data_IF_183089705539
#
_entry.id   IF_183089705539
#
_cell.length_a   1.000
_cell.length_b   1.000
_cell.length_c   1.000
_cell.angle_alpha   90.00
_cell.angle_beta   90.00
_cell.angle_gamma   90.00
#
_symmetry.space_group_name_H-M   'P 1'
#
loop_
_entity.id
_entity.type
_entity.pdbx_description
1 polymer ?
#
# COMPACT_ATOMS: atom_id res chain seq x y z
N UNK A 1 14.16 6.07 23.24
CA UNK A 1 12.58 4.89 22.88
C UNK A 1 12.89 4.79 21.18
N UNK A 2 11.79 4.08 20.68
CA UNK A 2 12.44 3.98 18.99
C UNK A 2 11.98 5.34 18.36
N UNK A 3 12.39 5.77 17.46
CA UNK A 3 12.58 6.89 16.65
C UNK A 3 11.27 6.71 16.18
N UNK A 4 10.67 5.50 15.56
CA UNK A 4 9.71 5.47 14.53
C UNK A 4 9.19 3.49 14.52
N UNK A 5 8.09 3.45 14.55
CA UNK A 5 7.55 2.04 14.34
C UNK A 5 7.20 1.77 12.55
N UNK A 6 7.65 1.45 12.37
CA UNK A 6 7.63 1.57 10.76
C UNK A 6 6.91 0.37 10.07
N UNK A 7 5.98 0.70 9.47
CA UNK A 7 4.77 -0.77 8.96
C UNK A 7 4.71 -0.08 7.04
N UNK A 8 4.85 -1.76 6.95
CA UNK A 8 5.01 -2.05 5.47
C UNK A 8 3.58 -2.76 4.92
N UNK A 9 2.73 -2.80 6.14
CA UNK A 9 1.30 -3.10 5.24
C UNK A 9 0.18 -1.70 5.75
N UNK A 10 -0.37 -0.70 5.38
CA UNK A 10 -1.05 0.01 5.18
C UNK A 10 -2.97 0.53 5.60
N UNK A 11 -3.09 -1.25 5.90
CA UNK A 11 -3.85 -1.41 7.16
C UNK A 11 -3.53 -1.50 8.58
N UNK A 12 -2.14 -2.22 8.95
CA UNK A 12 -2.10 -2.01 10.09
C UNK A 12 -1.20 -0.95 10.32
N UNK A 13 -0.58 -0.03 9.51
CA UNK A 13 0.12 1.41 9.76
C UNK A 13 -1.66 2.46 10.18
N UNK A 14 -2.79 1.90 9.09
CA UNK A 14 -3.55 2.92 9.60
C UNK A 14 -4.17 2.63 10.83
N UNK A 15 -4.37 1.55 11.42
CA UNK A 15 -5.03 1.13 12.78
C UNK A 15 -3.92 1.51 13.61
N UNK A 16 -2.66 1.55 14.16
CA UNK A 16 -1.68 2.09 15.06
C UNK A 16 -2.05 3.62 14.98
N UNK A 17 -1.91 4.35 13.33
CA UNK A 17 -2.30 5.24 13.49
C UNK A 17 -3.38 6.28 14.41
N UNK A 18 -4.44 5.02 14.65
CA UNK A 18 -5.65 5.71 14.60
C UNK A 18 -5.80 4.88 16.79
N UNK A 19 -4.55 4.63 17.18
CA UNK A 19 -4.64 4.62 18.37
C UNK A 19 -4.86 5.27 19.85
N UNK A 20 -4.38 6.50 19.35
CA UNK A 20 -4.08 7.76 20.16
C UNK A 20 -6.03 7.98 20.31
N UNK A 21 -6.54 7.62 18.98
CA UNK A 21 -8.36 8.05 19.26
C UNK A 21 -8.65 6.83 19.87
N UNK A 22 -8.37 5.64 19.28
CA UNK A 22 -9.43 4.61 20.11
C UNK A 22 -9.33 4.28 21.39
N UNK A 23 -8.11 5.07 21.90
CA UNK A 23 -8.22 4.91 23.23
C UNK A 23 -7.60 6.03 24.18
N UNK A 24 -8.61 7.02 23.59
CA UNK A 24 -8.21 8.70 24.11
C UNK A 24 -8.78 8.58 25.40
N UNK A 25 -9.74 7.90 25.73
CA UNK A 25 -10.50 7.63 27.23
C UNK A 25 -10.22 7.00 28.03
N UNK A 26 -9.24 6.00 27.93
CA UNK A 26 -8.44 4.60 28.42
C UNK A 26 -7.71 5.69 29.44
N UNK A 27 -7.68 5.64 30.83
CA UNK A 27 -6.80 6.30 31.86
C UNK A 27 -5.41 5.77 32.17
N UNK A 28 -5.11 4.71 31.35
CA UNK A 28 -3.68 4.01 31.89
C UNK A 28 -3.03 4.08 30.28
N UNK A 29 -4.15 4.13 28.77
CA UNK A 29 -3.34 3.79 27.75
C UNK A 29 -3.09 5.31 26.86
N UNK A 30 -4.25 6.06 27.40
CA UNK A 30 -4.77 7.06 26.62
C UNK A 30 -2.95 7.74 25.74
N UNK A 31 -1.87 8.10 27.06
CA UNK A 31 -0.91 8.80 26.45
C UNK A 31 0.06 8.13 25.77
N UNK A 32 0.27 6.53 25.90
CA UNK A 32 0.35 6.06 25.44
C UNK A 32 0.75 5.51 23.92
N UNK A 33 -0.92 5.70 23.62
CA UNK A 33 -1.34 5.03 22.53
C UNK A 33 -1.21 6.38 21.35
N UNK A 34 -1.04 7.19 22.05
CA UNK A 34 -0.81 8.63 21.39
C UNK A 34 0.45 8.45 21.01
N UNK A 35 1.72 8.33 21.70
CA UNK A 35 3.02 8.23 21.41
C UNK A 35 3.15 6.58 20.24
N UNK A 36 2.62 6.08 20.50
CA UNK A 36 2.39 4.62 19.16
C UNK A 36 1.54 5.21 17.93
N UNK A 37 1.10 6.28 17.72
CA UNK A 37 0.24 6.61 16.48
C UNK A 37 0.93 7.62 16.21
N UNK A 38 1.74 8.09 17.23
CA UNK A 38 2.79 9.74 16.30
C UNK A 38 4.23 8.60 15.95
N UNK A 39 4.11 8.03 16.27
CA UNK A 39 5.41 7.08 16.23
C UNK A 39 5.54 6.43 14.82
N UNK A 40 4.37 5.56 14.53
CA UNK A 40 3.62 4.69 13.42
C UNK A 40 4.08 5.46 12.33
N UNK A 41 4.37 5.11 11.22
CA UNK A 41 4.67 5.35 10.22
C UNK A 41 4.90 4.09 9.24
N UNK A 42 4.44 4.39 7.78
CA UNK A 42 4.67 4.06 6.30
C UNK A 42 6.00 3.86 6.17
N UNK A 43 6.92 2.60 5.64
CA UNK A 43 7.99 2.79 5.26
C UNK A 43 8.02 3.53 4.17
N UNK A 44 7.54 4.30 3.09
CA UNK A 44 7.64 5.08 2.35
C UNK A 44 7.88 6.42 2.96
N UNK A 45 7.75 6.93 3.81
CA UNK A 45 7.53 8.22 4.67
C UNK A 45 9.26 7.57 4.98
N UNK A 46 9.99 7.03 5.62
CA UNK A 46 11.44 6.49 5.86
C UNK A 46 12.04 7.02 4.68
N UNK A 47 11.73 5.93 3.72
CA UNK A 47 12.89 5.64 2.30
C UNK A 47 12.45 7.02 1.68
N UNK A 48 11.64 7.70 1.53
CA UNK A 48 11.60 9.36 1.10
C UNK A 48 12.23 10.20 1.80
N UNK A 49 13.09 9.76 3.12
CA UNK A 49 13.76 10.65 3.53
C UNK A 49 15.30 9.90 3.71
N UNK A 50 15.80 9.20 2.94
CA UNK A 50 16.83 8.39 3.24
C UNK A 50 17.55 8.50 1.89
N UNK A 51 18.85 8.84 1.95
CA UNK A 51 19.72 8.26 0.23
C UNK A 51 19.59 6.48 -0.12
N UNK A 52 18.36 6.72 -1.13
CA UNK A 52 18.28 5.82 -2.42
C UNK A 52 19.30 5.65 -3.19
N UNK A 53 20.39 6.26 -3.05
CA UNK A 53 21.28 5.56 -4.13
C UNK A 53 22.17 4.54 -4.46
N UNK A 54 22.00 3.63 -3.25
CA UNK A 54 22.76 2.30 -3.20
C UNK A 54 21.48 1.70 -3.17
N UNK A 55 20.14 1.21 -3.46
CA UNK A 55 19.53 0.87 -3.89
C UNK A 55 18.91 0.61 -5.21
N UNK A 56 19.04 -0.68 -5.82
CA UNK A 56 18.63 -1.35 -7.28
C UNK A 56 17.57 -2.13 -6.74
N UNK A 57 16.77 -1.53 -8.30
CA UNK A 57 15.75 -2.13 -8.73
C UNK A 57 15.83 -3.46 -9.22
N UNK A 58 14.96 -4.37 -9.20
CA UNK A 58 15.02 -5.94 -9.39
C UNK A 58 14.55 -5.78 -11.01
N UNK A 59 15.53 -6.51 -11.80
CA UNK A 59 15.97 -6.33 -13.38
C UNK A 59 14.72 -6.73 -14.03
N UNK A 60 14.33 -7.67 -13.83
CA UNK A 60 12.62 -7.80 -14.01
C UNK A 60 11.47 -7.20 -13.33
N UNK A 61 11.93 -6.01 -13.30
CA UNK A 61 10.77 -4.93 -13.06
C UNK A 61 9.62 -4.88 -14.58
N UNK A 62 10.13 -4.78 -15.04
CA UNK A 62 9.58 -4.22 -16.54
C UNK A 62 8.14 -2.97 -16.39
N UNK A 63 7.31 -3.25 -16.84
CA UNK A 63 6.19 -1.65 -16.54
C UNK A 63 5.16 -2.40 -15.29
N UNK A 64 5.28 -1.47 -14.37
CA UNK A 64 4.69 -1.68 -12.84
C UNK A 64 3.48 -0.87 -12.78
N UNK A 65 1.90 -1.07 -12.99
CA UNK A 65 0.96 -0.80 -12.33
C UNK A 65 1.09 -0.44 -10.22
N UNK A 66 0.90 0.72 -10.23
CA UNK A 66 1.35 1.08 -8.67
C UNK A 66 -0.41 0.94 -8.48
N UNK A 67 -0.43 0.05 -7.38
CA UNK A 67 -1.87 0.48 -6.68
C UNK A 67 -1.97 0.89 -5.50
N UNK A 68 -2.65 2.22 -4.78
CA UNK A 68 -2.72 2.72 -4.13
C UNK A 68 -3.96 2.45 -3.21
N UNK A 69 -3.43 1.56 -1.78
CA UNK A 69 -4.42 1.08 -0.94
C UNK A 69 -5.05 2.45 -0.59
N UNK A 70 -6.48 1.85 -0.80
CA UNK A 70 -7.61 3.44 0.46
C UNK A 70 -6.81 3.34 1.65
N UNK A 71 -6.44 2.51 2.46
CA UNK A 71 -6.21 2.73 4.01
C UNK A 71 -4.49 3.14 3.77
N UNK A 72 -3.80 3.57 2.88
CA UNK A 72 -2.77 4.94 2.57
C UNK A 72 -3.27 5.81 1.94
N UNK A 73 -4.15 5.77 0.75
CA UNK A 73 -4.40 6.87 0.43
C UNK A 73 -5.16 7.94 1.40
N UNK A 74 -6.40 7.68 1.98
CA UNK A 74 -7.26 8.32 3.16
C UNK A 74 -6.74 8.54 4.42
N UNK A 75 -6.57 6.99 5.13
CA UNK A 75 -6.42 7.09 6.56
C UNK A 75 -4.98 7.40 6.75
N UNK A 76 -4.11 7.37 6.35
CA UNK A 76 -2.53 7.68 6.30
C UNK A 76 -2.25 8.66 5.89
N UNK A 77 -3.27 9.07 4.66
CA UNK A 77 -3.00 10.38 4.12
C UNK A 77 -1.84 10.51 3.13
N UNK A 78 -1.56 9.28 2.60
CA UNK A 78 -0.02 9.24 1.52
C UNK A 78 -0.62 8.87 0.37
N UNK A 79 -1.50 9.75 -0.26
CA UNK A 79 -1.75 9.53 -2.25
C UNK A 79 -0.70 9.49 -3.50
N UNK A 80 -0.34 7.96 -3.61
CA UNK A 80 0.82 8.14 -4.77
C UNK A 80 1.85 8.45 -4.30
N UNK A 81 2.55 8.42 -3.15
CA UNK A 81 3.36 8.48 -2.84
C UNK A 81 4.44 7.42 -2.91
N UNK A 82 4.16 6.31 -3.07
CA UNK A 82 4.97 4.85 -3.20
C UNK A 82 5.01 4.59 -4.70
N UNK A 83 4.09 5.57 -5.74
CA UNK A 83 4.65 5.39 -7.46
C UNK A 83 5.45 6.43 -7.47
N UNK A 84 5.57 8.13 -6.80
CA UNK A 84 6.62 8.76 -6.85
C UNK A 84 8.13 8.41 -6.31
N UNK A 85 8.19 7.59 -5.31
CA UNK A 85 9.03 6.77 -5.10
C UNK A 85 10.05 5.90 -5.91
N UNK A 86 9.10 5.28 -6.51
CA UNK A 86 9.38 4.31 -7.65
C UNK A 86 9.83 5.38 -8.99
N UNK A 87 9.24 6.00 -9.23
CA UNK A 87 9.50 6.82 -9.92
C UNK A 87 11.18 7.69 -10.40
N UNK A 88 11.37 7.88 -9.10
CA UNK A 88 12.48 8.14 -8.94
C UNK A 88 14.09 7.40 -8.69
N UNK A 89 13.45 5.99 -8.37
CA UNK A 89 14.34 5.04 -8.31
C UNK A 89 14.83 4.31 -9.75
N UNK A 90 13.35 5.19 -10.70
CA UNK A 90 13.66 4.79 -11.86
C UNK A 90 12.54 3.64 -12.47
N UNK A 91 12.04 3.25 -12.17
CA UNK A 91 10.62 2.11 -12.39
C UNK A 91 9.65 2.81 -13.28
N UNK A 92 9.89 2.05 -14.50
CA UNK A 92 8.58 2.64 -15.35
C UNK A 92 7.26 2.46 -14.84
N UNK A 93 6.39 2.89 -14.60
CA UNK A 93 5.31 3.30 -14.17
C UNK A 93 4.35 2.76 -15.14
N UNK A 94 2.99 2.41 -15.00
CA UNK A 94 1.88 2.28 -16.03
C UNK A 94 0.81 3.60 -15.53
N UNK A 95 0.28 3.96 -16.45
CA UNK A 95 -0.88 5.15 -16.59
C UNK A 95 -2.05 4.42 -15.67
N UNK A 96 -2.97 4.74 -15.03
CA UNK A 96 -3.95 4.45 -13.92
C UNK A 96 -4.80 5.74 -14.14
N UNK A 97 -6.65 5.45 -13.99
CA UNK A 97 -7.25 6.37 -14.10
C UNK A 97 -8.35 7.15 -12.89
N UNK A 98 -8.42 5.86 -12.33
CA UNK A 98 -8.85 5.78 -11.29
C UNK A 98 -8.34 5.25 -9.82
N UNK A 99 -7.53 5.62 -9.53
CA UNK A 99 -6.57 5.53 -8.35
C UNK A 99 -7.50 5.64 -7.32
N UNK A 100 -8.55 6.50 -7.12
CA UNK A 100 -9.32 5.96 -5.93
C UNK A 100 -9.91 5.09 -5.65
N UNK A 101 -10.49 4.23 -6.88
CA UNK A 101 -11.15 2.77 -6.39
C UNK A 101 -10.48 2.19 -5.53
N UNK A 102 -11.53 1.31 -4.92
CA UNK A 102 -11.52 0.52 -4.11
C UNK A 102 -11.01 -0.69 -4.33
N UNK A 103 -10.14 -1.41 -4.11
CA UNK A 103 -10.10 -3.07 -4.58
C UNK A 103 -11.00 -4.19 -4.30
N UNK A 104 -11.92 -3.48 -3.54
CA UNK A 104 -12.96 -4.64 -3.29
C UNK A 104 -12.71 -5.54 -2.17
N UNK A 105 -11.63 -5.76 -1.59
CA UNK A 105 -11.02 -6.06 -0.37
C UNK A 105 -11.79 -6.33 0.93
N UNK A 106 -11.53 -4.83 1.69
CA UNK A 106 -11.82 -4.17 2.82
C UNK A 106 -12.47 -5.64 4.01
N UNK A 107 -11.85 -5.71 4.01
CA UNK A 107 -11.76 -7.19 5.24
C UNK A 107 -13.09 -8.19 4.95
N UNK A 108 -14.02 -8.00 6.53
CA UNK A 108 -14.82 -8.80 6.20
C UNK A 108 -16.12 -8.33 5.55
N UNK A 109 -15.65 -7.27 4.63
CA UNK A 109 -17.17 -6.65 3.75
C UNK A 109 -16.90 -7.31 2.14
N UNK A 110 -15.78 -8.37 2.49
CA UNK A 110 -15.60 -9.58 1.01
C UNK A 110 -15.79 -10.29 1.55
N UNK A 111 -16.24 -10.99 2.32
CA UNK A 111 -17.43 -12.25 2.72
C UNK A 111 -18.47 -11.86 2.87
N UNK A 112 -19.23 -10.76 3.27
CA UNK A 112 -20.36 -10.52 3.74
C UNK A 112 -21.19 -10.08 1.96
N UNK A 113 -20.22 -9.46 1.47
CA UNK A 113 -20.87 -8.64 -0.11
C UNK A 113 -20.07 -9.02 -1.21
N UNK A 114 -19.94 -10.43 -1.44
CA UNK A 114 -18.92 -10.99 -2.31
C UNK A 114 -19.29 -10.42 -4.12
N UNK A 115 -20.27 -9.83 -4.22
CA UNK A 115 -21.14 -9.41 -5.25
C UNK A 115 -20.10 -8.70 -5.55
N UNK A 116 -20.18 -7.27 -4.62
CA UNK A 116 -20.25 -6.20 -4.33
C UNK A 116 -18.33 -5.82 -4.91
N UNK A 117 -17.75 -7.02 -3.77
CA UNK A 117 -16.84 -7.17 -3.70
C UNK A 117 -15.69 -7.32 -4.84
N UNK A 118 -16.35 -8.48 -6.19
CA UNK A 118 -15.94 -8.81 -6.98
C UNK A 118 -16.01 -7.48 -8.15
N UNK A 119 -16.95 -7.12 -8.21
CA UNK A 119 -17.52 -5.82 -8.81
C UNK A 119 -16.41 -4.84 -8.68
N UNK A 120 -16.12 -4.39 -7.48
CA UNK A 120 -14.82 -3.77 -7.46
C UNK A 120 -13.69 -4.27 -7.91
N UNK A 121 -13.16 -5.61 -7.52
CA UNK A 121 -11.85 -5.86 -7.96
C UNK A 121 -11.62 -6.10 -9.68
N UNK A 122 -13.29 -6.35 -10.54
CA UNK A 122 -13.00 -6.15 -11.70
C UNK A 122 -12.32 -4.84 -12.55
N UNK A 123 -13.72 -3.86 -11.97
CA UNK A 123 -13.64 -2.13 -11.70
C UNK A 123 -11.90 -2.04 -11.58
N UNK A 124 -11.03 -2.02 -10.64
CA UNK A 124 -9.72 -1.99 -10.19
C UNK A 124 -9.04 -2.49 -11.32
N UNK A 125 -9.06 -3.37 -11.29
CA UNK A 125 -8.32 -4.22 -12.26
C UNK A 125 -8.30 -3.77 -13.75
N UNK A 126 -9.44 -3.56 -14.34
CA UNK A 126 -9.21 -2.98 -15.61
C UNK A 126 -8.73 -1.83 -15.78
N UNK A 127 -8.86 -0.27 -14.58
CA UNK A 127 -7.83 0.59 -14.62
C UNK A 127 -6.80 0.14 -14.44
N UNK A 128 -6.13 -0.60 -13.43
CA UNK A 128 -4.41 -1.28 -13.68
C UNK A 128 -4.06 -1.96 -14.82
N UNK A 129 -4.81 -2.98 -15.67
CA UNK A 129 -4.33 -3.16 -16.68
C UNK A 129 -4.07 -2.97 -18.03
N UNK A 130 -4.98 -1.33 -17.92
CA UNK A 130 -4.86 -0.38 -19.07
C UNK A 130 -3.67 -0.16 -20.31
N UNK A 131 -2.67 -0.03 -19.40
CA UNK A 131 -1.72 0.51 -20.31
C UNK A 131 -0.45 -0.95 -20.10
N UNK A 132 -1.39 -2.13 -19.92
CA UNK A 132 -0.38 -3.25 -20.37
C UNK A 132 0.72 -3.62 -19.02
N UNK A 133 0.15 -3.44 -17.92
CA UNK A 133 2.07 -3.82 -17.08
C UNK A 133 2.31 -4.51 -17.03
N UNK A 134 3.70 -5.10 -17.04
CA UNK A 134 3.86 -6.68 -16.61
C UNK A 134 3.50 -7.04 -15.42
N UNK A 135 3.40 -6.30 -14.47
CA UNK A 135 3.03 -6.86 -12.95
C UNK A 135 2.13 -5.76 -12.29
N UNK A 136 1.97 -5.87 -11.08
CA UNK A 136 0.55 -4.62 -10.33
C UNK A 136 1.40 -4.85 -8.70
N UNK A 137 1.83 -3.34 -8.42
CA UNK A 137 2.20 -3.41 -6.77
C UNK A 137 1.59 -2.76 -5.89
N UNK A 138 1.51 -3.11 -4.95
CA UNK A 138 0.69 -2.73 -3.84
C UNK A 138 1.45 -2.47 -2.54
N UNK A 139 1.05 -1.88 -1.42
CA UNK A 139 1.29 -1.76 0.21
C UNK A 139 0.43 -2.25 1.22
N UNK A 140 -0.38 -3.46 -0.03
CA UNK A 140 -1.44 -3.89 1.63
C UNK A 140 -1.52 -5.43 1.30
N UNK A 141 -1.50 -6.00 1.89
CA UNK A 141 -1.67 -7.58 1.82
C UNK A 141 -3.35 -8.04 1.24
N UNK A 142 -4.02 -7.46 2.05
CA UNK A 142 -5.16 -7.68 1.63
C UNK A 142 -5.71 -7.52 0.39
N UNK A 143 -5.57 -6.45 -0.41
CA UNK A 143 -5.21 -6.32 -1.74
C UNK A 143 -4.56 -6.86 -2.44
N UNK A 144 -3.39 -6.98 -2.21
CA UNK A 144 -2.02 -8.12 -3.09
C UNK A 144 -3.00 -9.65 -2.94
N UNK A 145 -3.44 -9.78 -2.32
CA UNK A 145 -4.12 -11.23 -2.44
C UNK A 145 -5.74 -11.17 -2.80
N UNK A 146 -6.21 -10.69 -3.07
CA UNK A 146 -7.74 -9.94 -3.63
C UNK A 146 -7.60 -9.96 -4.90
N UNK A 147 -6.58 -8.91 -5.85
CA UNK A 147 -6.38 -8.76 -6.59
C UNK A 147 -5.86 -9.97 -7.37
N UNK A 148 -4.72 -10.27 -6.70
CA UNK A 148 -4.18 -11.44 -7.15
C UNK A 148 -4.62 -12.39 -7.57
N UNK A 149 -5.70 -12.97 -7.04
CA UNK A 149 -7.06 -13.95 -7.20
C UNK A 149 -7.69 -14.08 -8.44
N UNK A 150 -7.66 -12.68 -9.06
CA UNK A 150 -8.50 -12.69 -10.58
C UNK A 150 -7.00 -11.65 -11.84
N UNK A 151 -6.33 -11.23 -11.22
CA UNK A 151 -5.10 -10.14 -12.01
C UNK A 151 -4.66 -11.41 -13.31
N UNK A 152 -4.18 -10.89 -14.50
CA UNK A 152 -3.93 -11.58 -15.27
C UNK A 152 -2.50 -11.25 -15.43
N UNK A 153 -1.74 -10.59 -14.23
CA UNK A 153 -0.29 -10.24 -14.01
C UNK A 153 -0.25 -10.46 -12.63
N UNK A 154 1.17 -10.74 -12.34
CA UNK A 154 1.65 -10.76 -10.62
C UNK A 154 1.01 -9.79 -10.02
N UNK A 155 0.75 -10.05 -8.82
CA UNK A 155 0.61 -8.86 -8.41
C UNK A 155 1.04 -9.24 -6.56
N UNK A 156 2.53 -8.32 -6.79
CA UNK A 156 3.12 -8.28 -5.50
C UNK A 156 3.21 -6.76 -4.48
N UNK A 157 3.77 -7.26 -3.32
CA UNK A 157 4.56 -5.87 -2.68
C UNK A 157 4.97 -5.08 -3.33
N UNK A 158 5.26 -3.95 -3.07
CA UNK A 158 6.03 -3.06 -3.96
C UNK A 158 7.44 -2.63 -3.63
N UNK A 159 7.21 -3.08 -2.16
CA UNK A 159 8.98 -3.44 -1.63
C UNK A 159 9.91 -4.80 -2.40
N UNK A 160 9.27 -5.62 -3.07
CA UNK A 160 9.74 -6.71 -3.30
C UNK A 160 10.45 -6.31 -4.97
N UNK A 161 10.29 -4.88 -5.40
CA UNK A 161 11.06 -4.24 -6.32
C UNK A 161 12.29 -3.76 -6.08
N UNK A 162 12.11 -3.74 -4.63
CA UNK A 162 13.62 -3.07 -4.47
C UNK A 162 14.88 -4.23 -3.76
N UNK A 163 13.98 -5.41 -3.61
CA UNK A 163 15.20 -6.37 -3.37
C UNK A 163 15.99 -7.25 -4.84
N UNK A 164 17.48 -7.31 -4.76
CA UNK A 164 18.16 -8.18 -5.39
C UNK A 164 17.61 -9.20 -5.46
N UNK A 165 16.95 -9.89 -7.04
CA UNK A 165 17.11 -11.19 -7.62
C UNK A 165 18.28 -11.92 -7.29
N UNK A 166 18.59 -12.78 -6.03
CA UNK A 166 19.39 -13.55 -5.75
C UNK A 166 19.07 -14.95 -6.84
#
# INVERSE_FOLDING_TARGET
>A
GAEAIVVTASGCGATLQDYGHMLRDDPDYAAKAQQVSAAAKDIVEILEKEDLSSIKISKNAGKVAVHCPCTQQHAMQLPSRVKHLLQQLGVHTASTHNDHLCCGSAGTYALLQPELSHQLRANKLDDLTLDQPDQIVTANIGCQLHLGGSASVPVKHWLELLADDQ
#
